data_IF_290670355761
#
_entry.id   IF_290670355761
#
_cell.length_a   1.000
_cell.length_b   1.000
_cell.length_c   1.000
_cell.angle_alpha   90.00
_cell.angle_beta   90.00
_cell.angle_gamma   90.00
#
_symmetry.space_group_name_H-M   'P 1'
#
loop_
_entity.id
_entity.type
_entity.pdbx_description
1 polymer ?
#
# COMPACT_ATOMS: atom_id res chain seq x y z
N UNK A 1 -11.31 6.10 21.76
CA UNK A 1 -10.27 5.32 19.77
C UNK A 1 -9.61 6.40 19.99
N UNK A 2 -8.59 6.32 19.55
CA UNK A 2 -7.64 7.24 18.57
C UNK A 2 -7.97 7.27 17.28
N UNK A 3 -8.31 8.52 17.06
CA UNK A 3 -8.82 9.54 15.88
C UNK A 3 -7.76 9.12 15.15
N UNK A 4 -6.43 8.43 15.34
CA UNK A 4 -5.14 8.39 14.36
C UNK A 4 -5.54 8.06 13.02
N UNK A 5 -6.19 7.60 12.73
CA UNK A 5 -6.65 7.04 11.22
C UNK A 5 -8.39 7.50 11.19
N UNK A 6 -8.74 8.45 9.81
CA UNK A 6 -10.36 8.66 9.66
C UNK A 6 -10.23 7.72 8.00
N UNK A 7 -11.33 6.30 7.90
CA UNK A 7 -11.83 5.96 6.94
C UNK A 7 -13.11 6.26 6.63
N UNK A 8 -12.66 7.15 5.46
CA UNK A 8 -14.07 7.31 4.54
C UNK A 8 -14.53 6.47 3.45
N UNK A 9 -15.87 6.17 3.48
CA UNK A 9 -16.19 5.16 2.19
C UNK A 9 -16.69 5.71 0.92
N UNK A 10 -16.37 5.67 -0.08
CA UNK A 10 -16.83 6.19 -2.06
C UNK A 10 -16.99 5.14 -2.47
N UNK A 11 -18.28 4.72 -2.70
CA UNK A 11 -18.92 3.79 -3.29
C UNK A 11 -18.13 2.45 -3.54
N UNK A 12 -16.90 2.73 -4.40
CA UNK A 12 -15.89 0.90 -4.50
C UNK A 12 -14.49 2.11 -3.87
N UNK A 13 -14.50 3.05 -3.38
CA UNK A 13 -13.48 3.09 -3.06
C UNK A 13 -12.98 3.84 -1.42
N UNK A 14 -12.36 3.55 -1.10
CA UNK A 14 -11.77 3.61 0.77
C UNK A 14 -10.95 5.20 0.46
N UNK A 15 -11.51 5.92 1.79
CA UNK A 15 -9.54 6.47 1.68
C UNK A 15 -9.87 6.46 3.07
N UNK A 16 -8.43 6.48 3.48
CA UNK A 16 -7.77 6.08 4.71
C UNK A 16 -7.13 7.65 4.52
N UNK A 17 -7.29 8.40 6.25
CA UNK A 17 -6.83 9.90 6.08
C UNK A 17 -5.40 8.92 7.53
N UNK A 18 -4.32 9.43 7.62
CA UNK A 18 -3.62 9.57 8.69
C UNK A 18 -3.81 10.80 9.50
N UNK A 19 -4.27 10.73 10.66
CA UNK A 19 -4.70 11.96 11.53
C UNK A 19 -3.97 12.23 12.87
N UNK A 20 -2.71 11.74 13.23
CA UNK A 20 -2.18 11.72 14.20
C UNK A 20 -1.40 12.75 14.19
N UNK A 21 -1.75 14.18 14.85
CA UNK A 21 -0.47 15.30 14.79
C UNK A 21 0.43 15.10 16.12
N UNK A 22 1.38 16.19 15.94
CA UNK A 22 1.92 16.93 14.65
C UNK A 22 1.61 16.16 13.50
N UNK A 23 2.87 14.95 12.76
CA UNK A 23 2.99 14.10 11.97
C UNK A 23 3.12 13.03 11.43
N UNK A 24 1.12 12.46 11.96
CA UNK A 24 0.77 11.18 11.52
C UNK A 24 1.74 10.45 12.15
N UNK A 25 2.29 9.99 13.73
CA UNK A 25 3.05 9.13 13.70
C UNK A 25 2.32 7.97 13.86
N UNK A 26 3.37 6.23 13.77
CA UNK A 26 2.70 5.16 14.06
C UNK A 26 2.79 5.08 15.86
N UNK A 27 1.71 4.35 16.10
CA UNK A 27 1.55 3.96 17.58
C UNK A 27 1.15 2.34 17.24
N UNK A 28 1.46 1.52 18.47
CA UNK A 28 1.16 0.20 18.65
C UNK A 28 -0.66 0.16 18.16
N UNK A 29 -1.95 0.95 18.96
CA UNK A 29 -3.34 1.37 18.47
C UNK A 29 -3.25 1.46 17.23
N UNK A 30 -2.34 2.62 16.64
CA UNK A 30 -2.71 2.77 15.15
C UNK A 30 -3.15 1.36 13.81
N UNK A 31 -1.53 1.14 14.23
CA UNK A 31 -1.29 0.20 13.39
C UNK A 31 -2.04 -1.36 13.54
N UNK A 32 -2.10 -1.40 14.56
CA UNK A 32 -3.70 -2.32 14.80
C UNK A 32 -4.98 -1.69 14.19
N UNK A 33 -5.34 -0.50 14.53
CA UNK A 33 -6.60 0.03 13.56
C UNK A 33 -6.34 -0.32 11.89
N UNK A 34 -4.84 0.14 11.47
CA UNK A 34 -4.82 -0.22 10.43
C UNK A 34 -4.81 -1.21 9.82
N UNK A 35 -4.55 -2.72 10.66
CA UNK A 35 -4.60 -4.26 10.35
C UNK A 35 -6.65 -4.25 10.31
N UNK A 36 -6.88 -3.56 11.54
CA UNK A 36 -8.37 -3.96 11.73
C UNK A 36 -9.32 -3.45 10.17
N UNK A 37 -8.97 -2.30 9.70
CA UNK A 37 -9.46 -1.53 8.71
C UNK A 37 -9.48 -2.32 7.70
N UNK A 38 -7.92 -2.73 7.09
CA UNK A 38 -7.79 -3.29 6.07
C UNK A 38 -8.31 -4.84 6.02
N UNK A 39 -9.26 -5.50 6.73
CA UNK A 39 -9.23 -6.94 7.56
C UNK A 39 -10.88 -6.48 6.71
N UNK A 40 -11.74 -5.79 7.38
CA UNK A 40 -13.15 -5.29 7.32
C UNK A 40 -13.30 -4.68 5.92
N UNK A 41 -12.07 -3.87 4.89
CA UNK A 41 -12.41 -3.93 3.54
C UNK A 41 -12.52 -5.05 2.61
N UNK A 42 -11.47 -6.15 3.44
CA UNK A 42 -10.92 -7.34 2.45
C UNK A 42 -12.70 -8.16 2.31
N UNK A 43 -13.19 -7.96 3.27
CA UNK A 43 -14.72 -8.18 3.91
C UNK A 43 -15.79 -7.54 3.27
N UNK A 44 -15.37 -6.70 2.55
CA UNK A 44 -16.45 -5.79 2.19
C UNK A 44 -16.63 -6.26 0.45
N UNK A 45 -16.98 -6.82 -0.07
CA UNK A 45 -16.93 -7.13 -1.28
C UNK A 45 -17.37 -6.08 -2.46
N UNK A 46 -17.77 -4.88 -1.97
CA UNK A 46 -18.26 -3.47 -2.89
C UNK A 46 -16.83 -2.53 -2.40
N UNK A 47 -16.00 -2.79 -1.27
CA UNK A 47 -14.68 -2.20 -2.14
C UNK A 47 -13.79 -2.60 -2.23
N UNK A 48 -13.64 -2.03 -3.51
CA UNK A 48 -12.36 -2.05 -4.76
C UNK A 48 -11.41 -1.74 -4.83
N UNK A 49 -11.02 -0.76 -4.26
CA UNK A 49 -9.73 0.26 -3.91
C UNK A 49 -9.52 0.95 -2.15
N UNK A 50 -8.33 1.51 -2.32
CA UNK A 50 -8.24 1.81 -0.68
C UNK A 50 -7.13 2.87 -1.48
N UNK A 51 -7.12 4.00 -0.78
CA UNK A 51 -6.25 5.30 -1.29
C UNK A 51 -6.04 5.97 0.21
N UNK A 52 -4.53 6.06 0.33
CA UNK A 52 -4.07 6.63 1.57
C UNK A 52 -3.46 7.77 1.48
N UNK A 53 -3.75 8.88 2.57
CA UNK A 53 -3.35 9.74 2.53
C UNK A 53 -3.25 10.77 3.99
N UNK A 54 -1.85 11.48 4.19
CA UNK A 54 -2.24 12.04 5.31
C UNK A 54 -3.39 13.29 5.22
N UNK A 55 -3.49 14.33 6.71
CA UNK A 55 -4.31 15.07 6.99
C UNK A 55 -3.24 16.13 6.51
N UNK A 56 -3.98 17.52 6.25
CA UNK A 56 -3.18 18.66 5.79
C UNK A 56 -1.88 18.17 4.49
N UNK A 57 -0.92 19.55 4.74
CA UNK A 57 0.02 19.37 3.70
C UNK A 57 1.13 18.98 3.62
N UNK A 58 1.84 18.82 4.88
CA UNK A 58 3.15 18.82 4.98
C UNK A 58 3.72 17.53 5.40
N UNK A 59 2.76 16.29 6.27
CA UNK A 59 3.16 15.10 5.86
C UNK A 59 2.25 14.06 5.84
N UNK A 60 3.05 13.37 5.01
CA UNK A 60 1.86 11.90 4.95
C UNK A 60 2.29 11.17 5.71
N UNK A 61 3.45 10.80 6.27
CA UNK A 61 3.58 10.26 7.93
C UNK A 61 4.95 10.54 8.24
N UNK A 62 5.77 11.12 9.30
CA UNK A 62 6.91 10.98 9.63
C UNK A 62 7.37 9.74 10.45
N UNK A 63 6.47 8.27 10.41
CA UNK A 63 7.16 7.35 10.61
C UNK A 63 6.90 6.93 12.33
N UNK A 64 7.43 6.32 12.81
CA UNK A 64 7.59 5.91 14.15
C UNK A 64 7.44 6.99 15.48
N UNK A 65 6.68 6.72 16.04
CA UNK A 65 6.66 7.68 17.38
C UNK A 65 8.30 7.49 18.15
N UNK A 66 9.09 8.06 17.95
CA UNK A 66 10.49 7.37 18.82
C UNK A 66 10.42 7.67 20.24
N UNK A 67 9.42 8.27 20.93
CA UNK A 67 9.63 8.53 22.14
C UNK A 67 9.14 7.47 22.76
N UNK A 68 8.54 6.29 21.77
CA UNK A 68 8.52 4.74 22.62
C UNK A 68 9.48 3.93 22.67
N UNK A 69 10.77 4.34 21.90
CA UNK A 69 11.86 3.89 21.63
C UNK A 69 13.37 4.50 22.76
N UNK A 70 12.43 5.50 23.98
CA UNK A 70 13.50 5.53 24.67
C UNK A 70 13.91 4.48 25.86
N UNK A 71 14.07 3.58 25.54
CA UNK A 71 13.99 2.55 26.42
C UNK A 71 14.80 1.36 26.02
N UNK A 72 15.02 0.21 26.89
CA UNK A 72 16.03 -1.05 26.53
C UNK A 72 15.27 -2.34 26.84
N UNK A 73 14.02 -1.91 26.37
CA UNK A 73 13.08 -3.39 26.58
C UNK A 73 12.78 -4.20 25.14
N UNK A 74 13.41 -5.42 25.53
CA UNK A 74 13.55 -6.12 24.41
C UNK A 74 12.43 -6.93 24.11
N UNK A 75 11.33 -6.56 25.14
CA UNK A 75 9.27 -6.98 24.48
C UNK A 75 8.85 -6.30 24.25
N UNK A 76 9.12 -4.67 24.75
CA UNK A 76 8.30 -3.93 23.70
C UNK A 76 9.09 -3.69 22.15
N UNK A 77 9.94 -4.12 21.44
CA UNK A 77 10.49 -3.94 20.49
C UNK A 77 10.14 -5.09 19.52
N UNK A 78 9.81 -6.17 20.39
CA UNK A 78 8.93 -6.75 19.54
C UNK A 78 7.89 -6.81 19.35
N UNK A 79 7.01 -6.50 19.95
CA UNK A 79 5.56 -5.97 19.95
C UNK A 79 5.65 -4.73 19.28
N UNK A 80 6.44 -4.18 19.22
CA UNK A 80 6.57 -2.92 18.18
C UNK A 80 6.93 -3.38 16.58
N UNK A 81 7.61 -4.18 16.50
CA UNK A 81 8.21 -4.65 15.15
C UNK A 81 7.04 -5.48 14.71
N UNK A 82 6.47 -6.51 15.64
CA UNK A 82 5.55 -7.24 15.02
C UNK A 82 4.33 -7.08 14.43
N UNK A 83 3.98 -5.34 15.39
CA UNK A 83 2.86 -4.67 15.00
C UNK A 83 3.19 -3.76 13.80
N UNK A 84 4.31 -3.31 13.42
CA UNK A 84 4.52 -2.87 12.30
C UNK A 84 5.01 -4.10 10.88
N UNK A 85 5.00 -5.12 11.24
CA UNK A 85 5.49 -6.54 10.47
C UNK A 85 3.89 -6.56 9.99
N UNK A 86 2.98 -7.15 10.64
CA UNK A 86 1.77 -7.65 10.82
C UNK A 86 0.71 -6.59 9.72
N UNK A 87 0.96 -5.08 10.51
CA UNK A 87 -0.02 -4.45 9.71
C UNK A 87 0.19 -3.74 8.18
N UNK A 88 1.91 -3.83 8.02
CA UNK A 88 1.95 -3.59 6.69
C UNK A 88 1.68 -4.90 6.05
N UNK A 89 2.43 -5.56 6.15
CA UNK A 89 2.07 -7.53 5.43
C UNK A 89 0.45 -7.41 4.95
N UNK A 90 -0.61 -7.08 6.18
CA UNK A 90 -1.77 -7.02 5.76
C UNK A 90 -1.96 -6.12 4.80
N UNK A 91 -2.11 -5.04 4.81
CA UNK A 91 -1.96 -4.07 3.96
C UNK A 91 -1.25 -4.28 2.17
N UNK A 92 -0.44 -4.92 2.55
CA UNK A 92 0.49 -5.56 0.96
C UNK A 92 -0.78 -6.36 0.45
N UNK A 93 -1.09 -7.20 1.05
CA UNK A 93 -2.19 -8.53 0.66
C UNK A 93 -3.37 -7.93 0.52
N UNK A 94 -3.71 -6.54 0.82
CA UNK A 94 -5.60 -5.97 0.68
C UNK A 94 -5.41 -6.54 -0.89
N UNK A 95 -7.31 -6.55 -0.80
CA UNK A 95 -7.61 -7.57 -1.91
C UNK A 95 -8.31 -6.84 -3.41
N UNK A 96 -7.85 -5.36 -3.10
CA UNK A 96 -8.31 -4.50 -4.47
C UNK A 96 -6.92 -3.60 -4.38
N UNK A 97 -7.04 -2.77 -5.25
CA UNK A 97 -5.46 -1.86 -5.80
C UNK A 97 -5.56 -1.22 -4.71
N UNK A 98 -4.52 -0.87 -4.02
CA UNK A 98 -3.97 0.09 -2.85
C UNK A 98 -3.03 1.35 -3.44
N UNK A 99 -3.54 2.52 -3.11
CA UNK A 99 -2.83 3.56 -3.72
C UNK A 99 -2.26 4.63 -2.50
N UNK A 100 -0.98 4.75 -2.32
CA UNK A 100 0.18 6.01 -1.71
C UNK A 100 -0.52 7.35 -2.54
N UNK A 101 -1.49 8.21 -2.03
CA UNK A 101 -1.00 9.47 -2.41
C UNK A 101 -0.12 10.35 -1.23
N UNK A 102 0.77 10.56 -1.85
CA UNK A 102 2.13 10.95 -0.62
C UNK A 102 2.03 12.36 -1.00
N UNK A 103 1.04 13.16 0.01
CA UNK A 103 1.06 14.25 0.12
C UNK A 103 1.82 15.34 1.20
N UNK A 104 3.23 14.78 1.47
CA UNK A 104 4.09 15.80 2.24
C UNK A 104 5.29 14.70 2.36
N UNK A 105 5.87 15.03 3.43
CA UNK A 105 7.60 14.11 4.26
C UNK A 105 6.53 12.33 4.31
N UNK A 106 7.33 11.64 3.89
CA UNK A 106 7.24 10.29 3.95
C UNK A 106 8.35 9.48 4.63
N UNK A 107 8.63 9.48 5.94
CA UNK A 107 9.68 9.03 6.59
C UNK A 107 9.65 7.57 7.27
N UNK A 108 10.94 6.86 6.96
CA UNK A 108 10.60 5.79 7.77
C UNK A 108 9.26 4.98 7.51
N UNK A 109 8.59 4.59 8.97
CA UNK A 109 7.46 3.69 8.65
C UNK A 109 6.25 4.57 8.08
N UNK A 110 6.59 6.29 7.67
CA UNK A 110 5.79 6.54 7.21
C UNK A 110 5.81 6.26 5.62
N UNK A 111 7.43 5.79 4.91
CA UNK A 111 7.50 5.67 3.92
C UNK A 111 7.19 4.30 3.86
N UNK A 112 7.25 3.11 4.43
CA UNK A 112 6.85 1.75 4.54
C UNK A 112 5.80 1.29 4.52
N UNK A 113 4.74 2.26 5.15
CA UNK A 113 3.59 2.08 5.02
C UNK A 113 2.95 2.52 2.94
N UNK A 114 3.65 3.28 2.67
CA UNK A 114 2.98 3.87 1.17
C UNK A 114 4.34 2.17 0.45
N UNK A 115 5.29 1.92 0.64
CA UNK A 115 5.98 0.89 -0.08
C UNK A 115 4.86 -0.61 0.02
N UNK A 116 4.41 -0.34 0.81
CA UNK A 116 3.09 -1.53 1.39
C UNK A 116 1.86 -1.57 0.24
N UNK A 117 1.62 -0.25 -0.65
CA UNK A 117 0.81 -0.12 -1.24
C UNK A 117 1.19 0.04 -2.56
N UNK A 118 0.34 -0.69 -3.63
CA UNK A 118 0.25 -1.08 -4.86
C UNK A 118 0.92 0.05 -5.59
N UNK A 119 0.40 0.91 -5.52
CA UNK A 119 1.34 2.44 -6.25
C UNK A 119 1.11 3.39 -5.57
N UNK A 120 2.43 4.39 -5.79
CA UNK A 120 2.86 5.33 -5.47
C UNK A 120 2.57 6.93 -5.98
N UNK A 121 1.75 7.65 -5.91
CA UNK A 121 1.62 8.98 -6.04
C UNK A 121 1.96 10.06 -5.70
N UNK A 122 3.35 10.90 -5.77
CA UNK A 122 4.04 12.17 -5.01
C UNK A 122 3.37 13.56 -5.28
N UNK A 123 2.78 14.22 -4.43
CA UNK A 123 3.04 15.67 -4.53
C UNK A 123 4.66 16.25 -4.79
N UNK A 124 4.77 17.24 -5.42
CA UNK A 124 6.02 17.73 -5.74
C UNK A 124 6.81 18.04 -4.94
N UNK A 125 6.19 18.59 -4.12
CA UNK A 125 6.68 19.01 -2.36
C UNK A 125 7.34 17.74 -1.46
N UNK A 126 6.87 16.67 -1.86
CA UNK A 126 7.21 15.41 -0.78
C UNK A 126 8.23 14.84 -1.06
N UNK A 127 9.04 14.59 -0.10
CA UNK A 127 10.33 14.06 0.24
C UNK A 127 10.54 12.92 0.95
N UNK A 128 11.13 11.70 0.69
CA UNK A 128 10.92 10.25 1.22
C UNK A 128 12.52 9.66 1.62
N UNK A 129 12.17 9.21 2.77
CA UNK A 129 13.38 8.70 3.14
C UNK A 129 13.42 7.42 4.40
N UNK A 130 14.17 6.58 4.47
CA UNK A 130 14.14 5.84 5.33
C UNK A 130 15.30 5.58 6.14
N UNK A 131 15.34 7.02 7.40
CA UNK A 131 16.52 7.15 8.04
C UNK A 131 16.74 6.46 9.22
N UNK A 132 16.27 5.36 9.24
CA UNK A 132 16.33 4.78 10.73
C UNK A 132 17.68 4.37 11.67
N UNK A 133 18.55 3.63 10.75
CA UNK A 133 19.82 4.18 11.14
C UNK A 133 20.69 5.57 11.63
N UNK A 134 20.13 6.75 11.21
CA UNK A 134 20.70 7.40 11.76
C UNK A 134 20.09 7.40 13.71
N UNK A 135 19.50 6.94 13.95
CA UNK A 135 19.04 7.05 15.37
C UNK A 135 19.46 5.54 16.15
N UNK A 136 20.00 4.38 15.33
CA UNK A 136 20.09 3.14 15.57
C UNK A 136 19.24 2.15 15.66
N UNK A 137 18.37 2.31 14.70
CA UNK A 137 17.11 1.43 14.32
C UNK A 137 17.42 0.80 12.68
N UNK A 138 16.41 0.13 12.41
CA UNK A 138 16.09 -0.63 11.25
C UNK A 138 14.62 -0.16 10.66
N UNK A 139 14.52 -0.09 9.33
CA UNK A 139 13.19 0.02 8.87
C UNK A 139 12.56 -1.35 9.40
N UNK A 140 11.40 -1.80 9.99
CA UNK A 140 10.96 -2.96 9.95
C UNK A 140 9.30 -3.25 10.00
N UNK A 141 8.66 -2.33 9.16
CA UNK A 141 7.72 -2.62 8.41
C UNK A 141 8.05 -2.75 6.72
N UNK A 142 8.82 -3.53 6.45
CA UNK A 142 9.07 -4.45 5.39
C UNK A 142 10.18 -3.38 4.29
N UNK A 143 10.20 -2.00 4.77
CA UNK A 143 10.95 -1.29 4.28
C UNK A 143 12.03 -1.77 3.40
N UNK A 144 12.67 -2.45 4.14
CA UNK A 144 14.80 -3.17 3.80
C UNK A 144 14.58 -3.88 2.82
N UNK A 145 12.91 -4.84 2.63
CA UNK A 145 12.73 -5.69 1.46
C UNK A 145 12.27 -5.18 0.30
N UNK A 146 10.90 -4.09 0.68
CA UNK A 146 10.12 -4.20 -0.67
C UNK A 146 10.39 -2.41 -1.37
N UNK A 147 11.45 -2.13 -0.83
CA UNK A 147 12.34 -0.83 -1.16
C UNK A 147 13.53 -1.71 -2.22
N UNK A 148 14.32 -2.13 -1.68
CA UNK A 148 15.67 -3.16 -2.67
C UNK A 148 14.64 -3.77 -3.92
N UNK A 149 13.72 -4.05 -3.41
CA UNK A 149 12.64 -4.78 -4.84
C UNK A 149 11.89 -3.57 -5.75
N UNK A 150 11.53 -2.37 -5.43
CA UNK A 150 11.51 -1.62 -6.40
C UNK A 150 11.88 -0.44 -6.86
N UNK A 151 13.46 -0.47 -6.19
CA UNK A 151 13.99 0.81 -7.03
C UNK A 151 16.01 0.32 -7.11
N UNK A 152 15.86 -1.48 -6.98
CA UNK A 152 17.13 -1.84 -6.79
C UNK A 152 17.87 -1.39 -5.67
N UNK A 153 18.94 -2.22 -5.55
CA UNK A 153 20.07 -2.94 -4.10
C UNK A 153 20.83 -1.76 -3.78
N UNK A 154 21.32 -0.84 -5.21
CA UNK A 154 21.90 0.55 -4.89
C UNK A 154 20.84 1.70 -4.36
N UNK A 155 20.03 1.65 -4.80
CA UNK A 155 19.09 3.14 -4.19
C UNK A 155 18.19 2.82 -2.84
N UNK A 156 18.46 1.52 -2.54
CA UNK A 156 18.12 0.86 -1.49
C UNK A 156 19.06 1.00 -0.67
N UNK A 157 20.12 0.99 -0.32
CA UNK A 157 21.39 1.12 0.30
C UNK A 157 21.65 2.60 0.51
N UNK A 158 21.56 3.38 -0.69
CA UNK A 158 22.03 4.97 -0.68
C UNK A 158 20.68 5.12 0.71
N UNK A 159 19.25 5.01 0.29
CA UNK A 159 18.25 5.23 1.52
C UNK A 159 18.71 4.96 2.46
N UNK A 160 18.93 3.57 3.10
CA UNK A 160 18.87 3.14 4.66
C UNK A 160 20.34 3.44 5.36
N UNK A 161 21.34 3.04 4.15
CA UNK A 161 22.52 3.05 4.91
C UNK A 161 23.67 4.29 5.53
N UNK A 162 22.90 5.34 4.26
CA UNK A 162 23.29 6.64 3.85
C UNK A 162 22.30 7.25 4.43
N UNK A 163 21.16 7.15 4.86
CA UNK A 163 20.08 7.78 4.91
C UNK A 163 19.37 9.25 3.82
N UNK A 164 19.72 8.59 2.93
CA UNK A 164 19.39 9.35 1.86
C UNK A 164 18.05 10.01 1.43
N UNK A 165 17.70 11.01 1.62
CA UNK A 165 16.34 11.89 1.83
C UNK A 165 16.27 11.77 0.17
N UNK A 166 15.09 11.42 -1.07
CA UNK A 166 14.66 11.77 -2.23
C UNK A 166 13.64 12.74 -2.06
N UNK A 167 13.52 13.86 -3.35
CA UNK A 167 12.80 14.54 -3.89
C UNK A 167 11.50 13.76 -4.80
N UNK A 168 10.36 14.24 -4.83
CA UNK A 168 9.47 13.53 -5.55
C UNK A 168 9.74 13.17 -6.76
N UNK A 169 10.73 14.31 -7.64
CA UNK A 169 11.24 13.73 -9.10
C UNK A 169 12.42 12.70 -8.88
N UNK A 170 13.13 12.68 -7.92
CA UNK A 170 14.62 11.62 -7.62
C UNK A 170 13.79 10.30 -7.52
N UNK A 171 12.51 10.25 -6.85
CA UNK A 171 11.75 8.88 -6.40
C UNK A 171 10.78 8.68 -8.00
N UNK A 172 10.27 9.59 -8.53
CA UNK A 172 10.09 9.46 -9.85
C UNK A 172 10.72 9.13 -10.79
N UNK A 173 12.47 9.21 -10.74
CA UNK A 173 13.18 9.14 -11.92
C UNK A 173 13.96 7.28 -11.04
N UNK A 174 13.35 6.91 -10.53
CA UNK A 174 14.07 5.33 -9.98
C UNK A 174 13.16 4.64 -9.68
N UNK A 175 11.93 5.43 -10.34
CA UNK A 175 11.01 4.02 -9.74
C UNK A 175 10.19 4.33 -8.54
N UNK A 176 10.48 4.82 -7.60
CA UNK A 176 10.24 4.54 -6.08
C UNK A 176 8.14 5.11 -6.04
N UNK A 177 8.02 6.43 -7.29
CA UNK A 177 6.69 6.54 -6.96
C UNK A 177 6.77 6.58 -8.79
N UNK A 178 5.14 6.40 -9.09
CA UNK A 178 4.63 6.10 -10.71
C UNK A 178 4.69 7.72 -11.16
N UNK A 179 4.20 8.84 -10.86
CA UNK A 179 4.15 10.06 -11.02
C UNK A 179 4.09 10.60 -9.68
N UNK A 180 4.38 12.15 -10.59
CA UNK A 180 4.55 13.48 -9.58
C UNK A 180 3.00 14.51 -9.85
N UNK A 181 2.27 14.67 -8.82
CA UNK A 181 1.68 15.42 -9.06
C UNK A 181 1.65 17.12 -8.69
N UNK A 182 1.02 17.67 -9.01
CA UNK A 182 1.04 19.38 -8.09
C UNK A 182 0.52 19.05 -6.85
N UNK A 183 0.97 20.12 -5.76
CA UNK A 183 0.48 20.48 -4.36
C UNK A 183 -0.33 20.28 -4.17
N UNK A 184 -1.29 19.39 -3.57
CA UNK A 184 -2.72 19.66 -3.16
C UNK A 184 -3.56 18.56 -3.66
N UNK A 185 -3.13 17.79 -4.91
CA UNK A 185 -3.86 17.02 -6.39
C UNK A 185 -3.68 15.90 -5.84
N UNK A 186 -2.59 15.15 -5.18
CA UNK A 186 -1.96 13.59 -4.85
C UNK A 186 -3.84 12.92 -4.84
N UNK A 187 -4.84 13.09 -3.80
CA UNK A 187 -5.55 12.61 -3.32
C UNK A 187 -6.80 12.36 -4.82
N UNK A 188 -7.11 13.93 -5.15
CA UNK A 188 -7.88 13.58 -6.46
C UNK A 188 -7.30 13.28 -7.60
N UNK A 189 -5.98 12.82 -7.63
CA UNK A 189 -5.57 12.22 -8.99
C UNK A 189 -5.31 10.79 -8.90
N UNK A 190 -5.18 9.78 -7.36
CA UNK A 190 -5.24 8.87 -7.14
C UNK A 190 -6.77 8.35 -7.17
N UNK A 191 -7.64 9.44 -7.07
CA UNK A 191 -9.48 9.01 -6.91
C UNK A 191 -9.91 9.01 -8.65
N UNK A 192 -9.21 9.44 -9.44
CA UNK A 192 -9.65 9.11 -10.96
C UNK A 192 -8.35 8.20 -11.23
N UNK A 193 -7.58 8.06 -11.03
CA UNK A 193 -6.42 6.85 -11.08
C UNK A 193 -7.44 5.45 -10.65
N UNK A 194 -7.85 5.69 -9.81
CA UNK A 194 -8.77 4.08 -9.82
C UNK A 194 -9.92 3.72 -10.51
N UNK A 195 -10.78 4.89 -10.94
CA UNK A 195 -11.81 4.70 -11.55
C UNK A 195 -12.67 3.35 -12.59
N UNK A 196 -11.36 3.49 -12.85
CA UNK A 196 -11.44 1.96 -14.00
C UNK A 196 -10.97 0.77 -13.56
N UNK A 197 -10.90 0.87 -12.17
CA UNK A 197 -11.13 -0.76 -11.31
C UNK A 197 -12.36 -1.26 -11.60
N UNK A 198 -13.42 -0.30 -11.01
CA UNK A 198 -14.85 -0.56 -11.62
C UNK A 198 -15.56 -1.44 -13.10
N UNK A 199 -14.48 -1.37 -14.00
CA UNK A 199 -14.54 -2.28 -15.09
C UNK A 199 -13.94 -3.37 -15.20
N UNK A 200 -13.56 -3.71 -14.43
CA UNK A 200 -12.85 -4.97 -14.22
C UNK A 200 -13.07 -6.28 -13.26
N UNK A 201 -12.70 -7.40 -13.79
CA UNK A 201 -13.40 -8.43 -12.68
C UNK A 201 -12.69 -8.33 -11.66
N UNK A 202 -13.40 -8.29 -10.59
CA UNK A 202 -12.84 -8.86 -8.91
C UNK A 202 -11.91 -9.55 -8.35
N UNK A 203 -12.12 -10.94 -9.07
CA UNK A 203 -11.55 -11.91 -8.61
C UNK A 203 -10.34 -12.02 -10.07
N UNK A 204 -10.43 -11.29 -10.98
CA UNK A 204 -9.17 -11.63 -11.86
C UNK A 204 -8.25 -10.32 -11.41
N UNK A 205 -8.49 -9.18 -10.81
CA UNK A 205 -7.53 -8.51 -10.49
C UNK A 205 -7.00 -8.85 -8.78
N UNK A 206 -7.91 -9.52 -8.08
CA UNK A 206 -7.29 -10.14 -6.95
C UNK A 206 -6.20 -11.12 -7.09
N UNK A 207 -6.36 -12.51 -8.68
CA UNK A 207 -5.31 -13.46 -8.57
C UNK A 207 -4.29 -12.71 -9.85
N UNK A 208 -4.74 -11.29 -10.25
CA UNK A 208 -3.55 -10.79 -11.40
C UNK A 208 -2.52 -10.35 -10.13
N UNK A 209 -2.94 -9.47 -9.48
CA UNK A 209 -2.45 -9.06 -8.28
C UNK A 209 -1.27 -10.18 -7.07
N UNK A 210 -2.30 -11.23 -6.59
CA UNK A 210 -1.30 -12.27 -5.78
C UNK A 210 0.06 -12.55 -7.03
N UNK A 211 -0.44 -12.86 -8.19
CA UNK A 211 0.52 -13.68 -9.33
C UNK A 211 1.85 -12.36 -9.07
N UNK A 212 1.80 -11.10 -9.36
CA UNK A 212 2.61 -10.65 -10.02
C UNK A 212 3.52 -10.62 -8.01
N UNK A 213 2.93 -10.24 -7.28
CA UNK A 213 3.58 -10.81 -5.72
C UNK A 213 3.73 -11.79 -5.43
N UNK A 214 3.72 -12.92 -6.21
CA UNK A 214 4.36 -14.10 -5.44
C UNK A 214 5.57 -14.16 -7.08
N UNK A 215 6.24 -13.38 -8.22
CA UNK A 215 6.75 -13.18 -8.72
C UNK A 215 8.17 -12.77 -8.04
N UNK A 216 8.03 -12.22 -6.52
CA UNK A 216 9.16 -11.83 -5.63
C UNK A 216 9.55 -12.96 -4.73
N UNK A 217 8.35 -13.97 -4.42
CA UNK A 217 8.96 -15.12 -3.63
C UNK A 217 9.40 -16.52 -4.19
N UNK A 218 8.84 -16.67 -5.19
CA UNK A 218 8.93 -18.06 -5.81
C UNK A 218 9.77 -18.25 -7.24
N UNK A 219 10.16 -19.31 -7.56
CA UNK A 219 11.03 -19.59 -8.94
C UNK A 219 10.06 -19.40 -9.80
N UNK A 220 10.47 -18.60 -11.33
CA UNK A 220 9.75 -18.35 -12.29
C UNK A 220 8.84 -19.50 -12.82
N UNK A 221 9.38 -21.00 -12.80
CA UNK A 221 8.72 -21.95 -13.09
C UNK A 221 8.04 -22.43 -12.30
N UNK A 222 7.89 -22.47 -10.61
CA UNK A 222 6.47 -22.22 -9.77
C UNK A 222 5.72 -20.71 -10.07
N UNK A 223 5.85 -20.08 -10.15
CA UNK A 223 5.28 -18.34 -10.81
C UNK A 223 4.32 -18.93 -12.22
N UNK A 224 4.90 -19.65 -13.47
CA UNK A 224 4.18 -20.20 -13.97
C UNK A 224 3.23 -21.14 -13.42
N UNK A 225 3.33 -22.04 -12.84
CA UNK A 225 2.58 -23.13 -12.17
C UNK A 225 1.92 -22.41 -11.65
N UNK A 226 1.77 -21.27 -10.98
CA UNK A 226 0.23 -21.04 -10.27
C UNK A 226 -0.26 -19.95 -11.31
N UNK A 227 0.16 -19.38 -12.17
CA UNK A 227 -0.53 -18.70 -12.84
C UNK A 227 -1.30 -19.15 -13.98
N UNK A 228 -0.99 -20.55 -14.60
CA UNK A 228 -2.01 -21.37 -14.93
C UNK A 228 -2.98 -22.01 -13.97
N UNK A 229 -2.74 -22.18 -12.52
CA UNK A 229 -3.67 -22.69 -11.68
C UNK A 229 -4.98 -21.65 -11.40
N UNK A 230 -4.63 -20.65 -11.58
CA UNK A 230 -5.07 -19.06 -11.35
C UNK A 230 -6.17 -19.27 -12.47
N UNK A 231 -5.42 -19.30 -13.43
CA UNK A 231 -6.24 -19.10 -14.63
C UNK A 231 -7.33 -20.20 -15.02
N UNK A 232 -7.31 -21.24 -14.75
CA UNK A 232 -8.27 -22.20 -14.64
C UNK A 232 -9.28 -21.66 -13.32
N UNK A 233 -8.71 -21.55 -12.21
CA UNK A 233 -10.12 -21.64 -11.11
C UNK A 233 -10.95 -20.20 -11.40
N UNK A 234 -10.53 -19.40 -12.38
CA UNK A 234 -11.38 -18.13 -12.91
C UNK A 234 -12.41 -18.71 -13.81
N UNK A 235 -12.59 -20.22 -14.32
CA UNK A 235 -13.58 -20.28 -14.92
C UNK A 235 -14.50 -21.08 -14.15
N UNK A 236 -14.55 -21.18 -12.75
CA UNK A 236 -15.94 -21.67 -11.84
C UNK A 236 -16.22 -20.35 -11.10
N UNK A 237 -15.47 -19.00 -11.74
CA UNK A 237 -15.97 -17.66 -11.30
C UNK A 237 -17.11 -17.21 -12.35
N UNK A 238 -18.12 -16.98 -11.74
CA UNK A 238 -19.59 -16.13 -12.90
C UNK A 238 -19.02 -15.10 -13.63
N UNK A 239 -17.90 -14.46 -12.76
CA UNK A 239 -17.47 -12.93 -13.75
C UNK A 239 -16.73 -13.47 -14.74
N UNK A 240 -15.87 -14.46 -15.07
CA UNK A 240 -15.29 -15.08 -16.26
C UNK A 240 -16.40 -15.09 -17.13
N UNK A 241 -16.80 -15.80 -17.15
CA UNK A 241 -18.51 -15.89 -18.14
C UNK A 241 -18.75 -14.80 -18.51
N UNK A 242 -19.53 -13.76 -17.55
CA UNK A 242 -19.42 -12.60 -17.67
C UNK A 242 -19.52 -11.49 -18.31
N UNK A 243 -17.99 -11.34 -18.31
CA UNK A 243 -16.75 -10.93 -18.59
C UNK A 243 -16.92 -11.23 -19.93
N UNK A 244 -16.61 -12.15 -20.80
CA UNK A 244 -16.44 -12.48 -21.99
C UNK A 244 -17.85 -12.34 -22.13
N UNK A 245 -18.54 -12.58 -22.35
CA UNK A 245 -19.86 -12.43 -23.26
C UNK A 245 -20.29 -10.79 -22.74
N UNK A 246 -20.09 -10.24 -22.07
CA UNK A 246 -20.51 -8.98 -21.89
C UNK A 246 -19.38 -8.14 -23.51
N UNK A 247 -18.39 -8.27 -23.41
CA UNK A 247 -17.40 -8.39 -24.49
C UNK A 247 -17.77 -8.65 -25.62
N UNK A 248 -18.16 -9.75 -25.79
CA UNK A 248 -18.93 -10.04 -27.44
C UNK A 248 -19.88 -9.36 -27.76
N UNK A 249 -21.22 -9.09 -26.65
CA UNK A 249 -22.31 -8.43 -27.26
C UNK A 249 -22.27 -6.93 -26.88
N UNK A 250 -20.68 -6.85 -26.55
CA UNK A 250 -20.50 -4.97 -26.69
C UNK A 250 -20.96 -4.17 -25.81
N UNK A 251 -21.23 -5.01 -24.58
CA UNK A 251 -21.82 -4.46 -23.60
C UNK A 251 -21.28 -4.10 -22.44
N UNK A 252 -21.52 -2.94 -21.48
CA UNK A 252 -20.68 -3.11 -19.87
C UNK A 252 -20.98 -4.69 -19.19
N UNK A 253 -19.59 -5.43 -18.37
CA UNK A 253 -20.07 -5.90 -18.00
C UNK A 253 -20.64 -5.68 -16.46
N UNK A 254 -21.60 -6.74 -16.14
CA UNK A 254 -22.01 -6.67 -14.63
C UNK A 254 -21.60 -7.84 -13.59
N UNK A 255 -19.94 -7.03 -13.16
CA UNK A 255 -19.62 -7.86 -12.27
C UNK A 255 -20.25 -8.00 -10.73
N UNK A 256 -20.12 -9.72 -10.69
CA UNK A 256 -21.09 -9.93 -8.96
C UNK A 256 -20.02 -9.62 -7.95
N UNK A 257 -20.20 -9.44 -6.81
CA UNK A 257 -19.63 -9.57 -5.70
C UNK A 257 -18.89 -11.07 -5.58
N UNK A 258 -17.34 -11.22 -4.92
CA UNK A 258 -16.83 -12.59 -4.90
C UNK A 258 -17.37 -13.23 -4.02
N UNK A 259 -17.99 -14.74 -4.74
CA UNK A 259 -18.41 -15.18 -3.52
C UNK A 259 -17.00 -16.03 -2.76
N UNK A 260 -17.53 -16.01 -1.25
CA UNK A 260 -15.95 -16.44 0.00
C UNK A 260 -16.57 -18.17 -0.32
N UNK A 261 -15.47 -18.59 -1.37
CA UNK A 261 -15.19 -19.68 -1.07
C UNK A 261 -14.75 -20.30 0.28
#
# INVERSE_FOLDING_TARGET
MSDALILEHRDYVSVLTFTNPPAHTWTPESLQLLQKIVVELNANSSNRALVLTGAGDKFFSAGADLQRFHHRDVAQATDFSTAFGAAFQVLSAYQGVSIAAINGYAMGGGLEVALACDVRIAEQHAQMALPECAVGLLPCGLGTQQLAWLVGEQWAKRMVLLGERLSAEQALTIGLVSEVVPSGEALQHCLKLVEPIQKQSPTAVDYCKELIMAARECSLSAGYALERQRFIELWQDDNQFEGVTAFLEKRPAQWRAKTKG
#
